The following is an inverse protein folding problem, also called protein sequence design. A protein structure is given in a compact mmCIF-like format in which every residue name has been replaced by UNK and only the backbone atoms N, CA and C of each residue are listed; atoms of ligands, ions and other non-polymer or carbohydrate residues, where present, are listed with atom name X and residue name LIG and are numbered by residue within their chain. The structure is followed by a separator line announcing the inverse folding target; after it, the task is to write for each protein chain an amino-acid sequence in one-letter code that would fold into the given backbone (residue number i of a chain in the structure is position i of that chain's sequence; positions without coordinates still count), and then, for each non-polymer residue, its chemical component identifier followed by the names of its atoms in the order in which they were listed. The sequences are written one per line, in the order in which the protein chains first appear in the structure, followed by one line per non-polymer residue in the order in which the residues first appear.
data_IF_832430923814
#
_entry.id   IF_832430923814
#
_cell.length_a   1.000
_cell.length_b   1.000
_cell.length_c   1.000
_cell.angle_alpha   90.00
_cell.angle_beta   90.00
_cell.angle_gamma   90.00
#
_symmetry.space_group_name_H-M   'P 1'
#
loop_
_entity.id
_entity.type
_entity.pdbx_description
1 polymer ?
#
# COMPACT_ATOMS: atom_id res chain seq x y z
N UNK A 1 0.03 10.12 22.86
CA UNK A 1 0.45 8.69 23.82
C UNK A 1 0.67 9.04 24.99
N UNK A 2 0.27 7.87 26.19
CA UNK A 2 0.67 8.18 27.38
C UNK A 2 2.51 8.11 28.04
N UNK A 3 2.42 8.89 28.86
CA UNK A 3 3.66 9.16 29.74
C UNK A 3 4.78 7.97 29.97
N UNK A 4 4.10 6.89 30.35
CA UNK A 4 4.96 5.35 30.70
C UNK A 4 4.92 4.70 29.70
N UNK A 5 3.70 4.92 28.41
CA UNK A 5 4.20 4.65 26.66
C UNK A 5 5.35 5.03 26.21
N UNK A 6 5.36 6.22 26.80
CA UNK A 6 6.36 7.08 26.03
C UNK A 6 7.66 6.39 26.44
N UNK A 7 7.72 6.61 27.88
CA UNK A 7 9.24 6.04 28.70
C UNK A 7 9.63 4.72 28.24
N UNK A 8 8.72 3.51 27.83
CA UNK A 8 8.73 2.35 27.34
C UNK A 8 9.33 2.27 25.83
N UNK A 9 8.69 2.94 25.13
CA UNK A 9 9.04 3.21 23.30
C UNK A 9 10.55 4.18 23.73
N UNK A 10 10.98 4.91 24.14
CA UNK A 10 12.38 5.82 24.68
C UNK A 10 13.50 4.62 24.81
N UNK A 11 12.84 3.60 26.09
CA UNK A 11 13.51 3.10 26.31
C UNK A 11 13.84 1.93 25.69
N UNK A 12 13.12 1.17 24.39
CA UNK A 12 12.98 0.68 23.31
C UNK A 12 14.14 0.73 22.02
N UNK A 13 13.83 2.47 21.85
CA UNK A 13 14.93 2.81 20.71
C UNK A 13 16.46 3.53 21.21
N UNK A 14 16.32 2.99 22.84
CA UNK A 14 17.64 3.20 23.16
C UNK A 14 18.82 2.19 23.01
N UNK A 15 17.54 0.62 23.14
CA UNK A 15 18.45 -0.58 23.09
C UNK A 15 18.52 -0.84 21.56
N UNK A 16 17.78 -0.36 20.72
CA UNK A 16 17.51 -1.49 19.02
C UNK A 16 18.88 -0.46 18.66
N UNK A 17 19.10 0.61 18.98
CA UNK A 17 20.20 1.78 18.24
C UNK A 17 21.02 1.18 17.66
N UNK A 18 21.89 1.24 16.43
CA UNK A 18 21.08 2.33 14.87
C UNK A 18 19.72 1.87 14.87
N UNK A 19 19.45 0.60 15.03
CA UNK A 19 18.48 0.14 13.96
C UNK A 19 16.98 0.79 14.50
N UNK A 20 15.78 0.57 13.82
CA UNK A 20 14.73 1.25 14.10
C UNK A 20 13.56 0.25 15.35
N UNK A 21 13.51 0.58 16.23
CA UNK A 21 12.71 0.01 17.16
C UNK A 21 11.35 -0.21 16.30
N UNK A 22 10.67 -1.35 16.77
CA UNK A 22 9.25 -1.02 16.75
C UNK A 22 8.29 -2.13 17.57
N UNK A 23 7.23 -1.85 17.78
CA UNK A 23 6.10 -2.44 18.52
C UNK A 23 4.99 -1.71 18.33
N UNK A 24 3.54 -2.39 19.78
CA UNK A 24 2.30 -2.38 19.43
C UNK A 24 1.51 -1.64 20.64
N UNK A 25 1.22 -0.76 20.61
CA UNK A 25 -0.02 -0.25 21.41
C UNK A 25 -0.99 -1.69 21.79
N UNK A 26 -1.26 -2.02 22.48
CA UNK A 26 -2.23 -2.62 23.04
C UNK A 26 -3.72 -1.89 24.65
N UNK A 27 -4.82 -2.50 24.34
CA UNK A 27 -5.39 -1.78 25.54
C UNK A 27 -6.44 -3.53 26.25
N UNK A 28 -6.02 -3.39 26.94
CA UNK A 28 -5.89 -4.35 28.27
C UNK A 28 -7.11 -3.42 29.50
N UNK A 29 -8.86 -4.00 29.58
CA UNK A 29 -9.34 -3.53 30.10
C UNK A 29 -9.43 -2.05 29.94
N UNK A 30 -9.01 -1.27 30.54
CA UNK A 30 -8.78 0.28 30.86
C UNK A 30 -7.35 0.71 30.82
N UNK A 31 -6.75 -0.11 30.59
CA UNK A 31 -4.98 -0.04 30.45
C UNK A 31 -4.43 0.34 29.33
N UNK A 32 -3.65 0.72 28.75
CA UNK A 32 -2.90 1.05 27.69
C UNK A 32 -1.17 0.17 27.57
N UNK A 33 -0.85 -0.34 26.84
CA UNK A 33 0.85 -1.38 27.28
C UNK A 33 1.04 -0.85 26.01
N UNK A 34 2.60 -1.01 26.10
CA UNK A 34 3.18 -1.06 24.42
C UNK A 34 4.17 -2.50 24.84
N UNK A 35 3.70 -2.82 23.37
CA UNK A 35 4.53 -4.42 23.49
C UNK A 35 6.00 -3.96 22.38
N UNK A 36 6.92 -3.99 22.77
CA UNK A 36 8.28 -4.14 21.75
C UNK A 36 8.13 -5.46 20.98
N UNK A 37 8.17 -5.30 19.68
CA UNK A 37 8.71 -6.34 18.68
C UNK A 37 10.03 -6.03 18.15
N UNK A 38 10.27 -7.84 17.72
CA UNK A 38 11.88 -7.45 17.50
C UNK A 38 11.57 -7.06 15.78
N UNK A 39 12.33 -5.82 15.25
CA UNK A 39 12.03 -5.68 13.97
C UNK A 39 12.67 -6.78 12.74
N UNK A 40 12.03 -7.35 12.03
CA UNK A 40 12.24 -8.67 11.29
C UNK A 40 12.54 -7.38 9.83
N UNK A 41 12.61 -6.55 9.32
CA UNK A 41 13.27 -5.90 8.11
C UNK A 41 14.59 -6.57 7.65
N UNK A 42 14.71 -6.22 6.63
CA UNK A 42 15.75 -6.42 5.57
C UNK A 42 16.76 -5.94 5.78
N UNK A 43 16.43 -4.58 6.14
CA UNK A 43 17.63 -3.32 6.37
C UNK A 43 16.73 -2.76 8.08
N UNK A 44 17.31 -3.19 8.98
CA UNK A 44 16.35 -2.93 9.74
C UNK A 44 16.44 -1.40 10.26
N UNK A 45 17.84 -0.65 9.97
CA UNK A 45 17.97 1.03 10.09
C UNK A 45 17.47 2.08 9.53
N UNK A 46 16.63 1.44 7.99
CA UNK A 46 16.17 2.35 7.47
C UNK A 46 14.29 2.36 7.44
N UNK A 47 13.76 0.90 8.02
CA UNK A 47 12.45 0.24 7.96
C UNK A 47 12.82 -0.86 8.71
N UNK A 48 10.95 -1.11 9.54
CA UNK A 48 10.34 -2.23 10.37
C UNK A 48 9.56 -2.90 9.74
N UNK A 49 9.76 -4.44 10.08
CA UNK A 49 9.13 -5.18 9.90
C UNK A 49 8.68 -5.95 11.62
N UNK A 50 7.17 -6.12 11.61
CA UNK A 50 6.59 -6.74 12.55
C UNK A 50 6.20 -8.32 12.33
N UNK A 51 6.64 -9.50 12.95
CA UNK A 51 6.32 -10.31 12.02
C UNK A 51 4.48 -10.88 12.69
N UNK A 52 4.22 -11.43 11.60
CA UNK A 52 2.78 -12.06 11.73
C UNK A 52 2.67 -12.54 13.39
N UNK A 53 3.23 -13.40 13.93
CA UNK A 53 3.74 -14.12 15.07
C UNK A 53 3.28 -13.25 16.31
N UNK A 54 4.38 -12.54 16.09
CA UNK A 54 4.42 -11.23 16.91
C UNK A 54 3.39 -10.40 17.04
N UNK A 55 2.51 -10.04 16.03
CA UNK A 55 1.34 -9.33 15.99
C UNK A 55 0.17 -9.82 16.71
N UNK A 56 0.22 -11.37 16.01
CA UNK A 56 -0.82 -12.56 16.89
C UNK A 56 -0.65 -12.52 18.54
N UNK A 57 0.46 -12.44 18.33
CA UNK A 57 0.89 -12.44 20.35
C UNK A 57 0.61 -11.54 20.78
N UNK A 58 0.45 -9.89 20.50
CA UNK A 58 0.23 -8.93 21.28
C UNK A 58 -1.42 -8.77 21.41
N UNK A 59 -2.06 -9.27 19.99
CA UNK A 59 -3.79 -9.49 20.05
C UNK A 59 -4.23 -10.36 21.10
N UNK A 60 -3.40 -11.24 21.27
CA UNK A 60 -4.09 -12.89 22.39
C UNK A 60 -3.51 -12.12 23.65
N UNK A 61 -3.16 -11.05 23.97
CA UNK A 61 -3.25 -10.04 25.18
C UNK A 61 -3.78 -8.92 25.32
N UNK A 62 -4.28 -8.56 24.26
CA UNK A 62 -5.28 -7.46 24.44
C UNK A 62 -5.72 -6.63 23.08
N UNK A 63 -6.59 -5.85 22.55
CA UNK A 63 -7.00 -4.98 21.53
C UNK A 63 -5.79 -3.97 21.06
N UNK A 64 -5.40 -4.46 20.04
CA UNK A 64 -4.16 -3.80 19.17
C UNK A 64 -4.82 -1.91 18.78
N UNK A 65 -4.33 -1.44 19.23
CA UNK A 65 -4.47 0.55 18.86
C UNK A 65 -3.93 1.32 18.23
N UNK A 66 -2.48 0.87 18.23
CA UNK A 66 -1.94 1.66 17.72
C UNK A 66 -0.47 0.74 17.46
N UNK A 67 0.08 1.50 16.32
CA UNK A 67 1.73 0.84 15.66
C UNK A 67 2.55 1.85 16.39
N UNK A 68 3.88 1.87 16.85
CA UNK A 68 5.12 2.14 17.09
C UNK A 68 6.31 1.63 16.37
N UNK A 69 7.00 3.03 15.98
CA UNK A 69 8.52 2.64 15.58
C UNK A 69 9.26 3.88 15.63
N UNK A 70 10.86 3.79 15.93
CA UNK A 70 11.57 4.76 15.85
C UNK A 70 12.53 5.10 14.63
N UNK A 71 12.62 6.85 14.18
CA UNK A 71 13.81 7.07 12.98
C UNK A 71 15.05 7.16 13.69
N UNK A 72 16.09 6.47 13.28
CA UNK A 72 17.24 6.30 13.80
C UNK A 72 18.01 7.62 13.34
N UNK A 73 18.71 8.91 14.01
CA UNK A 73 19.26 9.92 13.29
C UNK A 73 18.53 10.53 12.57
N UNK A 74 17.29 10.59 12.35
CA UNK A 74 16.09 10.99 11.86
C UNK A 74 15.11 12.40 12.55
N UNK A 75 14.22 12.81 11.55
CA UNK A 75 13.38 13.30 11.90
C UNK A 75 11.90 12.17 12.33
N UNK A 76 10.91 12.69 13.31
CA UNK A 76 9.62 12.33 13.44
C UNK A 76 8.73 12.49 12.01
N UNK A 77 9.14 12.97 11.25
CA UNK A 77 8.40 13.28 9.82
C UNK A 77 8.12 11.84 9.24
N UNK A 78 6.66 11.19 8.87
CA UNK A 78 6.70 9.95 8.05
C UNK A 78 7.36 10.41 6.85
N UNK A 79 7.82 8.98 6.42
CA UNK A 79 7.80 8.79 5.41
C UNK A 79 6.60 8.25 4.60
N UNK A 80 6.66 8.03 3.34
CA UNK A 80 5.56 8.25 2.57
C UNK A 80 5.52 6.55 2.55
N UNK A 81 6.27 5.42 2.59
CA UNK A 81 5.95 4.16 3.68
C UNK A 81 5.31 4.11 4.73
N UNK A 82 5.65 4.74 5.57
CA UNK A 82 4.87 5.08 6.71
C UNK A 82 3.12 5.67 6.54
N UNK A 83 3.22 6.55 5.64
CA UNK A 83 1.68 6.96 5.72
C UNK A 83 0.93 5.88 4.77
N UNK A 84 1.48 5.25 3.51
CA UNK A 84 0.52 3.95 2.86
C UNK A 84 0.64 2.87 3.97
N UNK A 85 1.39 2.65 5.03
CA UNK A 85 1.00 1.64 5.82
C UNK A 85 0.10 1.81 6.68
N UNK A 86 0.27 3.17 7.15
CA UNK A 86 -0.84 3.58 8.42
C UNK A 86 -2.35 3.53 8.03
N UNK A 87 -1.90 3.87 6.26
CA UNK A 87 -3.80 3.88 5.52
C UNK A 87 -3.74 2.60 5.65
N UNK A 88 -3.10 1.39 5.10
CA UNK A 88 -3.63 0.51 4.65
C UNK A 88 -3.90 -0.69 5.99
N UNK A 89 -3.05 -0.55 7.00
CA UNK A 89 -3.47 -1.20 9.00
C UNK A 89 -4.54 -0.54 9.33
N UNK A 90 -5.49 0.50 9.13
CA UNK A 90 -6.73 1.47 9.66
C UNK A 90 -6.50 1.62 10.79
N UNK A 91 -4.58 1.77 11.52
CA UNK A 91 -4.35 2.23 13.23
C UNK A 91 -3.68 3.40 13.06
N UNK A 92 -3.76 4.50 14.37
CA UNK A 92 -2.89 5.26 14.28
C UNK A 92 -1.44 4.78 14.68
N UNK A 93 -0.46 5.78 13.89
CA UNK A 93 0.80 5.42 14.27
C UNK A 93 1.38 6.44 14.38
N UNK A 94 2.70 6.13 15.30
CA UNK A 94 3.42 6.58 16.37
C UNK A 94 5.26 6.83 15.87
N UNK A 95 5.78 7.78 16.02
CA UNK A 95 7.24 7.62 15.47
C UNK A 95 7.97 8.97 15.79
N UNK A 96 8.78 7.74 16.71
CA UNK A 96 9.55 8.72 17.64
C UNK A 96 11.06 8.96 16.80
N UNK A 97 11.45 10.36 17.06
CA UNK A 97 13.01 10.59 16.32
C UNK A 97 14.04 10.10 17.53
N UNK A 98 14.71 9.48 17.40
CA UNK A 98 16.09 9.16 18.40
C UNK A 98 17.12 9.55 17.58
N UNK A 99 18.39 10.02 18.46
CA UNK A 99 17.90 10.34 19.97
C UNK A 99 17.39 11.82 20.34
N UNK A 100 16.52 12.01 19.60
CA UNK A 100 16.21 13.64 19.66
C UNK A 100 14.91 13.39 20.74
N UNK A 101 14.23 12.61 20.63
CA UNK A 101 12.78 12.11 21.14
C UNK A 101 12.07 13.01 21.05
N UNK A 102 12.18 13.74 19.72
CA UNK A 102 10.30 14.42 19.10
C UNK A 102 9.17 13.15 18.80
N UNK A 103 8.33 13.53 18.89
CA UNK A 103 6.90 11.86 18.53
C UNK A 103 6.31 13.07 17.79
N UNK A 104 5.90 12.29 16.47
CA UNK A 104 4.74 12.53 15.88
C UNK A 104 3.69 11.20 15.98
N UNK A 105 2.29 11.56 15.42
CA UNK A 105 1.13 10.79 15.24
C UNK A 105 0.66 10.73 14.34
N UNK A 106 0.22 9.71 13.61
CA UNK A 106 -0.49 10.06 12.54
C UNK A 106 -1.26 9.13 12.35
N UNK A 107 -2.56 9.48 11.79
CA UNK A 107 -3.93 8.83 11.68
C UNK A 107 -4.61 8.35 10.43
N UNK A 108 -4.93 7.10 9.98
CA UNK A 108 -5.69 6.88 9.10
C UNK A 108 -6.80 7.74 8.61
N UNK A 109 -6.78 8.43 7.06
CA UNK A 109 -7.74 9.05 6.63
C UNK A 109 -8.86 8.48 6.20
N UNK A 110 -8.71 6.93 5.86
CA UNK A 110 -9.62 6.37 4.77
C UNK A 110 -10.06 6.76 3.81
N UNK A 111 -9.09 7.20 3.33
CA UNK A 111 -8.95 8.34 1.48
C UNK A 111 -7.68 8.44 1.14
N UNK A 112 -6.94 7.80 1.13
CA UNK A 112 -5.97 7.23 0.46
C UNK A 112 -5.96 8.41 -1.36
N UNK A 113 -5.90 9.48 -1.84
CA UNK A 113 -6.19 9.87 -2.93
C UNK A 113 -5.80 9.09 -4.01
N UNK A 114 -6.04 8.94 -5.20
CA UNK A 114 -5.92 7.92 -6.38
C UNK A 114 -5.07 9.20 -7.14
N UNK A 115 -4.71 9.64 -7.36
CA UNK A 115 -3.65 10.82 -7.47
C UNK A 115 -2.42 11.22 -7.06
N UNK A 116 -1.57 11.02 -7.28
CA UNK A 116 -0.15 12.07 -6.73
C UNK A 116 0.79 10.72 -5.49
N UNK A 117 -0.24 9.61 -5.74
CA UNK A 117 0.25 9.05 -4.35
C UNK A 117 1.61 8.20 -4.58
N UNK A 118 2.56 8.29 -3.55
CA UNK A 118 3.83 7.83 -3.81
C UNK A 118 3.83 6.32 -4.24
N UNK A 119 4.68 5.98 -4.99
CA UNK A 119 4.79 4.41 -4.81
C UNK A 119 5.24 3.62 -4.09
N UNK A 120 4.55 2.53 -3.43
CA UNK A 120 5.02 1.79 -1.79
C UNK A 120 4.74 0.37 -2.51
N UNK A 121 5.66 -0.37 -2.74
CA UNK A 121 4.98 -2.08 -3.03
C UNK A 121 4.52 -2.50 -2.00
N UNK A 122 3.09 -3.29 -2.48
CA UNK A 122 1.81 -4.23 -1.85
C UNK A 122 1.47 -3.17 -0.59
N UNK A 123 1.46 -1.50 -0.53
CA UNK A 123 0.50 -1.13 0.07
C UNK A 123 -0.24 0.29 -1.31
N UNK A 124 0.96 0.96 -1.81
CA UNK A 124 0.08 1.78 -2.80
C UNK A 124 0.83 1.57 -3.83
N UNK A 125 0.58 0.54 -4.75
CA UNK A 125 1.11 0.03 -5.76
C UNK A 125 0.02 0.03 -7.02
N UNK A 126 0.35 -0.51 -8.00
CA UNK A 126 -0.62 -0.30 -9.21
C UNK A 126 -1.85 -1.46 -8.84
N UNK A 127 -1.53 -2.18 -8.38
CA UNK A 127 -3.03 -3.14 -7.73
C UNK A 127 -3.99 -2.41 -6.60
N UNK A 128 -3.31 -1.62 -6.07
CA UNK A 128 -3.70 -0.96 -4.65
C UNK A 128 -4.45 0.41 -5.12
N UNK A 129 -3.95 1.03 -6.09
CA UNK A 129 -4.84 2.13 -6.90
C UNK A 129 -6.03 1.58 -7.28
N UNK A 130 -5.52 0.26 -8.34
CA UNK A 130 -7.33 -0.10 -9.17
C UNK A 130 -8.07 -0.55 -8.46
N UNK A 131 -8.15 -1.57 -7.04
CA UNK A 131 -8.62 -1.98 -5.87
C UNK A 131 -9.46 -0.42 -5.14
N UNK A 132 -8.47 0.48 -4.79
CA UNK A 132 -9.57 1.86 -4.38
C UNK A 132 -10.43 2.39 -5.41
N UNK A 133 -10.31 2.62 -6.65
CA UNK A 133 -10.87 2.85 -7.56
C UNK A 133 -11.90 1.84 -7.44
N UNK A 134 -11.94 0.75 -7.58
CA UNK A 134 -13.28 -0.02 -8.21
C UNK A 134 -14.30 0.16 -6.45
N UNK A 135 -13.75 0.26 -5.57
CA UNK A 135 -14.29 1.02 -4.17
C UNK A 135 -15.28 2.07 -4.26
N UNK A 136 -14.30 2.96 -4.56
CA UNK A 136 -14.97 3.77 -4.83
C UNK A 136 -15.92 3.89 -5.74
N UNK A 137 -15.73 3.56 -6.96
CA UNK A 137 -16.84 3.74 -8.21
C UNK A 137 -17.77 2.72 -8.40
N UNK A 138 -17.88 1.80 -7.64
CA UNK A 138 -18.79 0.61 -7.67
C UNK A 138 -18.73 0.23 -6.34
N UNK A 139 -18.43 0.61 -5.68
CA UNK A 139 -18.46 0.17 -4.37
C UNK A 139 -17.82 -1.42 -3.90
N UNK A 140 -16.79 -2.28 -4.46
CA UNK A 140 -16.12 -3.33 -4.87
C UNK A 140 -14.96 -3.40 -4.29
N UNK A 141 -15.12 -4.49 -2.53
CA UNK A 141 -13.99 -4.75 -1.96
C UNK A 141 -13.32 -5.91 -2.16
N UNK A 142 -11.74 -5.90 -2.36
CA UNK A 142 -11.13 -7.22 -3.14
C UNK A 142 -10.56 -7.53 -1.73
N UNK A 143 -10.02 -8.81 -1.57
CA UNK A 143 -9.14 -9.54 0.09
C UNK A 143 -7.45 -8.54 -0.33
N UNK A 144 -7.37 -8.79 0.33
CA UNK A 144 -5.53 -8.63 0.60
C UNK A 144 -4.95 -9.46 -0.10
N UNK A 145 -4.37 -9.34 -1.38
CA UNK A 145 -3.21 -10.14 -1.95
C UNK A 145 -2.06 -9.83 -1.31
N UNK A 146 -0.85 -11.13 -0.58
CA UNK A 146 0.31 -10.98 -0.48
C UNK A 146 1.18 -10.81 -1.77
N UNK A 147 1.68 -9.62 -2.01
CA UNK A 147 2.73 -9.44 -3.36
C UNK A 147 4.23 -9.24 -2.66
N UNK A 148 4.87 -10.14 -3.04
CA UNK A 148 6.14 -10.45 -2.95
C UNK A 148 6.98 -9.42 -3.67
N UNK A 149 7.97 -8.78 -3.77
CA UNK A 149 8.74 -7.85 -4.36
C UNK A 149 9.36 -9.02 -5.29
N UNK A 150 9.09 -8.20 -6.90
CA UNK A 150 10.03 -9.34 -8.20
C UNK A 150 9.41 -10.51 -7.93
N UNK A 151 7.94 -11.13 -7.69
CA UNK A 151 7.60 -11.90 -8.00
C UNK A 151 7.28 -12.50 -9.90
N UNK A 152 7.53 -11.00 -9.85
CA UNK A 152 7.43 -11.00 -12.07
C UNK A 152 8.42 -11.22 -12.68
N UNK A 153 9.44 -11.80 -11.89
CA UNK A 153 10.75 -12.03 -12.48
C UNK A 153 11.13 -13.36 -12.20
N UNK A 154 10.51 -14.13 -11.67
CA UNK A 154 10.23 -15.56 -11.40
C UNK A 154 9.68 -16.24 -12.12
N UNK A 155 10.71 -16.86 -13.60
CA UNK A 155 9.78 -17.68 -14.73
C UNK A 155 8.99 -19.00 -14.34
N UNK A 156 9.43 -19.27 -13.01
CA UNK A 156 8.35 -20.82 -12.58
C UNK A 156 7.69 -19.99 -11.62
N UNK A 157 7.47 -18.88 -11.24
CA UNK A 157 6.41 -18.53 -9.95
C UNK A 157 5.82 -18.47 -10.51
N UNK A 158 4.12 -17.83 -9.85
CA UNK A 158 3.06 -17.84 -10.20
C UNK A 158 2.83 -16.40 -10.89
N UNK A 159 2.22 -16.62 -11.99
CA UNK A 159 1.66 -15.30 -12.62
C UNK A 159 0.21 -14.81 -11.77
N UNK A 160 0.51 -13.85 -10.96
CA UNK A 160 -0.78 -13.30 -9.80
C UNK A 160 -1.58 -13.10 -10.81
N UNK A 161 -1.83 -12.21 -11.82
CA UNK A 161 -2.60 -11.63 -12.82
C UNK A 161 -3.25 -12.60 -13.39
N UNK A 162 -2.50 -13.59 -14.03
CA UNK A 162 -3.20 -14.58 -14.77
C UNK A 162 -3.43 -15.83 -14.15
N UNK A 163 -3.48 -15.94 -13.03
CA UNK A 163 -3.82 -16.96 -11.95
C UNK A 163 -5.26 -16.32 -10.94
N UNK A 164 -5.19 -15.17 -10.70
CA UNK A 164 -6.02 -14.54 -9.89
C UNK A 164 -7.48 -14.27 -10.38
N UNK A 165 -7.27 -13.47 -11.67
CA UNK A 165 -8.52 -12.54 -12.05
C UNK A 165 -9.46 -13.37 -11.80
N UNK A 166 -9.93 -14.35 -12.69
CA UNK A 166 -11.08 -15.45 -12.33
C UNK A 166 -11.73 -15.39 -10.76
N UNK A 167 -10.88 -15.92 -10.03
CA UNK A 167 -11.13 -15.55 -8.81
C UNK A 167 -11.81 -14.48 -8.28
N UNK A 168 -11.65 -13.11 -8.17
CA UNK A 168 -11.49 -11.82 -8.07
C UNK A 168 -12.76 -11.72 -8.96
N UNK A 169 -13.26 -12.36 -9.28
CA UNK A 169 -14.03 -11.75 -10.53
C UNK A 169 -14.59 -11.17 -11.98
N UNK A 170 -13.14 -11.32 -12.30
CA UNK A 170 -12.84 -10.91 -13.61
C UNK A 170 -13.03 -12.04 -14.62
N UNK A 171 -13.08 -11.46 -15.95
CA UNK A 171 -12.91 -12.07 -17.35
C UNK A 171 -12.76 -11.39 -18.09
N UNK A 172 -12.11 -11.86 -19.03
CA UNK A 172 -11.03 -11.48 -19.94
C UNK A 172 -12.17 -10.56 -21.28
N UNK A 173 -11.65 -9.58 -21.93
CA UNK A 173 -12.44 -9.10 -22.89
C UNK A 173 -11.56 -8.04 -24.35
N UNK A 174 -12.11 -8.27 -25.03
CA UNK A 174 -11.13 -7.89 -26.51
C UNK A 174 -11.16 -6.78 -26.77
N UNK A 175 -12.17 -5.35 -26.28
CA UNK A 175 -12.30 -4.51 -26.14
C UNK A 175 -12.86 -3.64 -24.76
N UNK A 176 -11.90 -2.19 -24.57
CA UNK A 176 -12.16 -2.27 -23.70
C UNK A 176 -13.04 -1.18 -22.94
N UNK A 177 -13.66 -0.99 -21.94
CA UNK A 177 -14.39 -0.01 -21.58
C UNK A 177 -13.63 0.64 -20.24
N UNK A 178 -14.64 1.94 -19.79
CA UNK A 178 -14.52 2.31 -18.70
C UNK A 178 -14.54 1.19 -17.46
N UNK A 179 -13.36 1.07 -16.49
CA UNK A 179 -13.23 0.54 -15.17
C UNK A 179 -12.85 -0.99 -15.50
N UNK A 180 -12.52 -1.10 -17.20
CA UNK A 180 -11.70 -2.14 -17.37
C UNK A 180 -10.43 -2.15 -16.92
N UNK A 181 -9.88 -3.37 -15.94
CA UNK A 181 -8.51 -3.20 -15.66
C UNK A 181 -7.74 -3.91 -16.83
N UNK A 182 -6.51 -2.54 -17.01
CA UNK A 182 -5.21 -3.51 -18.39
C UNK A 182 -4.44 -4.04 -17.60
N UNK A 183 -3.80 -5.56 -17.76
CA UNK A 183 -2.90 -5.95 -17.28
C UNK A 183 -1.81 -5.73 -18.26
N UNK A 184 -0.23 -5.49 -17.46
CA UNK A 184 0.52 -4.72 -18.69
C UNK A 184 2.10 -5.41 -17.95
N UNK A 185 2.47 -6.39 -19.62
CA UNK A 185 3.75 -6.56 -18.74
C UNK A 185 5.29 -5.11 -18.86
N UNK A 186 5.90 -4.33 -17.94
CA UNK A 186 6.15 -3.34 -18.00
C UNK A 186 7.53 -3.68 -17.83
N UNK A 187 8.71 -3.65 -18.70
CA UNK A 187 10.41 -4.15 -18.77
C UNK A 187 10.66 -5.40 -19.04
N UNK A 188 11.11 -6.12 -18.80
CA UNK A 188 11.51 -7.44 -19.46
C UNK A 188 11.78 -8.25 -18.16
N UNK A 189 9.92 -9.11 -18.14
CA UNK A 189 9.67 -9.98 -16.98
C UNK A 189 9.21 -11.19 -17.96
N UNK A 190 8.91 -11.61 -16.67
CA UNK A 190 8.39 -13.34 -16.99
C UNK A 190 6.85 -13.25 -16.90
N UNK A 191 6.28 -12.58 -16.01
CA UNK A 191 5.30 -11.96 -16.27
C UNK A 191 4.23 -10.63 -15.88
N UNK A 192 3.07 -10.25 -16.67
CA UNK A 192 2.78 -9.33 -16.42
C UNK A 192 2.47 -8.97 -14.95
N UNK A 193 2.90 -7.63 -14.68
CA UNK A 193 3.36 -7.26 -13.71
C UNK A 193 3.05 -5.53 -13.29
N UNK A 194 2.17 -5.51 -14.06
CA UNK A 194 1.37 -3.87 -13.67
C UNK A 194 0.06 -3.73 -14.04
N UNK A 195 -0.95 -3.11 -13.53
CA UNK A 195 -2.30 -3.12 -13.82
C UNK A 195 -2.50 -1.68 -13.84
N UNK A 196 -3.37 -0.74 -14.47
CA UNK A 196 -4.44 0.37 -14.34
C UNK A 196 -5.31 0.26 -14.86
N UNK A 197 -6.40 1.33 -14.36
CA UNK A 197 -7.74 1.27 -14.82
C UNK A 197 -8.27 2.11 -16.07
N UNK A 198 -8.43 1.57 -17.08
CA UNK A 198 -9.25 2.13 -18.57
C UNK A 198 -10.53 3.24 -18.21
N UNK A 199 -10.01 4.33 -18.24
CA UNK A 199 -11.10 5.94 -18.15
C UNK A 199 -11.37 5.57 -19.26
N UNK A 200 -11.69 5.24 -20.57
CA UNK A 200 -12.26 5.81 -21.88
C UNK A 200 -12.08 7.16 -22.29
N UNK A 201 -12.58 7.92 -22.58
CA UNK A 201 -12.30 9.28 -23.51
C UNK A 201 -12.63 10.18 -22.43
N UNK A 202 -12.90 10.28 -21.18
CA UNK A 202 -13.01 10.75 -19.88
C UNK A 202 -12.51 10.91 -19.10
N UNK A 203 -11.60 11.13 -18.99
CA UNK A 203 -10.48 10.90 -16.92
C UNK A 203 -11.27 11.46 -16.41
N UNK A 204 -12.48 10.72 -15.75
CA UNK A 204 -12.99 11.27 -14.83
C UNK A 204 -12.73 10.00 -13.63
N UNK A 205 -12.82 10.93 -11.80
CA UNK A 205 -12.45 9.70 -11.34
C UNK A 205 -13.61 10.42 -10.00
N UNK A 206 -13.81 9.31 -9.49
CA UNK A 206 -14.83 9.04 -8.21
C UNK A 206 -14.28 10.59 -7.15
N UNK A 207 -14.84 11.57 -6.55
CA UNK A 207 -14.02 12.08 -6.10
C UNK A 207 -13.39 13.20 -5.75
N UNK A 208 -12.14 13.03 -7.20
CA UNK A 208 -11.23 13.85 -7.16
C UNK A 208 -11.24 14.73 -8.73
N UNK A 209 -11.05 15.52 -8.63
CA UNK A 209 -10.79 16.41 -9.64
C UNK A 209 -9.53 16.20 -10.46
N UNK A 210 -9.71 16.14 -11.87
CA UNK A 210 -9.20 15.78 -12.85
C UNK A 210 -9.07 16.87 -14.14
N UNK A 211 -7.28 17.11 -14.39
CA UNK A 211 -6.81 17.81 -15.33
C UNK A 211 -6.86 16.99 -16.40
N UNK A 212 -6.95 16.88 -17.36
CA UNK A 212 -5.95 16.04 -18.37
C UNK A 212 -6.34 16.45 -19.55
N UNK A 213 -4.80 16.68 -20.29
CA UNK A 213 -4.57 17.14 -21.73
C UNK A 213 -4.21 16.45 -22.64
N UNK A 214 -4.84 16.84 -23.69
CA UNK A 214 -5.07 15.63 -25.28
C UNK A 214 -6.03 15.14 -25.27
N UNK A 215 -6.33 14.51 -26.39
CA UNK A 215 -7.35 13.62 -26.84
C UNK A 215 -6.84 12.01 -26.06
N UNK A 216 -8.30 11.46 -25.60
CA UNK A 216 -7.93 10.10 -24.93
C UNK A 216 -7.64 9.12 -26.09
N UNK A 217 -7.80 7.85 -25.55
CA UNK A 217 -8.02 7.38 -24.43
C UNK A 217 -7.67 7.55 -22.71
N UNK A 218 -8.02 7.48 -21.99
CA UNK A 218 -7.16 7.25 -20.68
C UNK A 218 -7.20 6.54 -19.47
N UNK A 219 -5.72 6.09 -18.83
CA UNK A 219 -5.56 5.14 -17.95
C UNK A 219 -5.27 5.42 -16.98
N UNK A 220 -5.78 5.56 -15.67
CA UNK A 220 -5.38 5.64 -13.96
C UNK A 220 -4.50 4.34 -13.84
N UNK A 221 -3.03 4.69 -13.92
CA UNK A 221 -2.23 3.65 -13.41
C UNK A 221 -1.14 4.27 -12.06
N UNK A 222 -0.56 3.46 -11.50
CA UNK A 222 0.99 3.76 -10.43
C UNK A 222 1.99 3.05 -10.93
N UNK A 223 2.69 3.55 -11.68
CA UNK A 223 4.21 3.29 -12.39
C UNK A 223 5.24 3.27 -10.89
N UNK A 224 6.00 2.02 -10.66
CA UNK A 224 7.44 2.07 -9.32
C UNK A 224 8.17 3.06 -9.95
N UNK A 225 8.13 3.77 -8.90
CA UNK A 225 9.24 5.33 -8.77
C UNK A 225 8.63 6.60 -9.09
N UNK A 226 7.23 6.54 -9.82
CA UNK A 226 6.61 7.29 -9.99
C UNK A 226 5.23 7.89 -9.31
N UNK A 227 4.61 9.04 -8.76
CA UNK A 227 3.29 8.94 -8.28
C UNK A 227 2.45 8.33 -9.29
N UNK A 228 1.02 7.74 -8.52
CA UNK A 228 -0.03 7.91 -9.43
C UNK A 228 -0.98 8.70 -10.52
N UNK A 229 -0.84 8.27 -11.47
CA UNK A 229 -1.12 9.40 -12.57
C UNK A 229 -2.22 8.98 -13.49
N UNK A 230 -2.72 9.83 -14.41
CA UNK A 230 -3.57 9.58 -15.52
C UNK A 230 -2.95 9.45 -16.47
N UNK A 231 -2.57 8.68 -17.33
CA UNK A 231 -2.27 8.97 -18.64
C UNK A 231 -3.16 8.85 -19.94
N UNK A 232 -2.29 9.43 -21.19
CA UNK A 232 -3.02 8.31 -22.26
C UNK A 232 -2.87 7.10 -22.66
N UNK A 233 -3.86 6.48 -22.42
CA UNK A 233 -3.56 5.23 -23.24
C UNK A 233 -3.67 4.64 -24.64
N UNK A 234 -2.36 4.51 -24.98
CA UNK A 234 -2.30 4.26 -26.69
C UNK A 234 -0.49 3.64 -27.20
N UNK A 235 -0.36 3.81 -28.04
CA UNK A 235 1.18 3.38 -28.52
C UNK A 235 2.21 2.26 -27.26
N UNK A 236 3.11 2.52 -26.75
CA UNK A 236 3.72 1.74 -25.84
C UNK A 236 3.43 1.24 -24.80
N UNK A 237 1.47 1.68 -24.39
CA UNK A 237 0.67 0.81 -23.18
C UNK A 237 0.14 0.07 -23.88
N UNK A 238 -0.29 0.06 -24.96
CA UNK A 238 -1.09 -1.10 -25.72
C UNK A 238 -0.51 -2.05 -26.30
N UNK A 239 1.07 -1.88 -26.88
CA UNK A 239 1.65 -2.63 -26.89
C UNK A 239 2.39 -3.74 -25.42
N UNK A 240 2.63 -3.07 -24.63
CA UNK A 240 2.17 -3.89 -23.27
C UNK A 240 1.44 -4.17 -22.55
N UNK A 241 0.13 -4.31 -22.88
CA UNK A 241 -1.01 -4.80 -22.88
C UNK A 241 -1.00 -6.60 -22.76
N UNK A 242 -1.42 -7.38 -21.89
CA UNK A 242 -1.54 -8.73 -22.13
C UNK A 242 -2.98 -9.20 -22.03
N UNK A 243 -4.06 -8.58 -20.51
CA UNK A 243 -5.32 -8.65 -20.73
C UNK A 243 -5.92 -7.73 -20.52
N UNK A 244 -7.42 -8.01 -20.75
CA UNK A 244 -8.36 -6.42 -20.64
C UNK A 244 -9.46 -7.47 -19.89
N UNK A 245 -9.17 -6.97 -18.33
CA UNK A 245 -10.22 -7.72 -17.64
C UNK A 245 -11.30 -6.67 -17.28
N UNK A 246 -12.54 -7.28 -16.80
CA UNK A 246 -13.69 -6.62 -17.06
C UNK A 246 -14.56 -7.51 -15.65
N UNK A 247 -14.66 -6.52 -14.61
CA UNK A 247 -15.36 -6.91 -13.80
C UNK A 247 -16.88 -7.39 -13.82
N UNK A 248 -17.58 -8.76 -13.10
CA UNK A 248 -18.67 -9.32 -13.40
C UNK A 248 -19.62 -8.08 -12.67
N UNK A 249 -19.24 -7.68 -11.90
CA UNK A 249 -19.98 -6.44 -11.06
C UNK A 249 -20.27 -5.14 -11.82
N UNK A 250 -19.65 -4.94 -12.74
CA UNK A 250 -19.05 -3.81 -13.70
C UNK A 250 -20.98 -3.02 -13.96
N UNK A 251 -20.45 -1.56 -13.63
CA UNK A 251 -21.61 -0.74 -13.84
C UNK A 251 -21.58 0.34 -14.44
#
# INVERSE_FOLDING_TARGET
MRKHILAAVQMHAAAEYPRECCGLIITVGRSQRYIPCDNTAIDPAEEFRISPEQYAAAEDQGQVIGIVHSHPDATSRPSPRDLAICEATGLPWHILSWPEGDLRSITPTGHAPLLGRPFVHGAWDCWQVCADWYKREWGLEFPAYAREEGWWEQEDGPSLYEQAYEAAGFYQVSQPQRGDMIVMAVGRTAHPNHAGIYLGAEAQLPEEHVQVFGPGPFMLHHLLGRPSEIIVFGGPWLDRTRLVLRHRDAK
#
